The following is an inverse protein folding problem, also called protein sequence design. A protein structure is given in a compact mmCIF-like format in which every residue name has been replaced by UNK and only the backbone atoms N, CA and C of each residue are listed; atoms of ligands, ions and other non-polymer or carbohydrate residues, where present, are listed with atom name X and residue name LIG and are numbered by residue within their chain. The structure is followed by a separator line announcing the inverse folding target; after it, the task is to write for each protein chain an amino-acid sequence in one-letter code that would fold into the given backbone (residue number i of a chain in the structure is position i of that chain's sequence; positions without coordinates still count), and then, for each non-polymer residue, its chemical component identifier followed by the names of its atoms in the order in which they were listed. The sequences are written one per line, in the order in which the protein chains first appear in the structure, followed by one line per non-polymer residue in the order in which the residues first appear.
data_IF_899727329874
#
_entry.id   IF_899727329874
#
_cell.length_a   1.000
_cell.length_b   1.000
_cell.length_c   1.000
_cell.angle_alpha   90.00
_cell.angle_beta   90.00
_cell.angle_gamma   90.00
#
_symmetry.space_group_name_H-M   'P 1'
#
loop_
_entity.id
_entity.type
_entity.pdbx_description
1 polymer ?
#
# COMPACT_ATOMS: atom_id res chain seq x y z
N UNK A 1 20.18 0.29 -3.25
CA UNK A 1 20.10 0.47 -1.97
C UNK A 1 21.45 0.52 -1.21
N UNK A 2 21.16 1.52 -0.02
CA UNK A 2 22.18 1.60 0.69
C UNK A 2 22.28 1.22 1.87
N UNK A 3 21.28 -0.15 2.17
CA UNK A 3 21.14 -0.67 3.75
C UNK A 3 22.54 -1.48 3.91
N UNK A 4 22.98 -1.96 5.04
CA UNK A 4 24.01 -2.93 5.27
C UNK A 4 23.38 -4.34 5.25
N UNK A 5 21.74 -4.45 5.44
CA UNK A 5 21.75 -5.61 5.73
C UNK A 5 21.32 -6.32 4.08
N UNK A 6 21.44 -7.54 3.73
CA UNK A 6 20.78 -8.15 2.28
C UNK A 6 19.23 -7.73 2.03
N UNK A 7 19.14 -7.15 1.69
CA UNK A 7 17.48 -6.99 0.86
C UNK A 7 17.30 -7.62 -0.92
N UNK A 8 15.97 -8.24 -0.57
CA UNK A 8 15.40 -8.76 -1.83
C UNK A 8 14.59 -7.07 -2.60
N UNK A 9 14.86 -6.82 -3.24
CA UNK A 9 14.11 -5.55 -4.53
C UNK A 9 13.30 -6.15 -5.19
N UNK A 10 12.33 -6.42 -5.37
CA UNK A 10 11.13 -6.81 -6.57
C UNK A 10 10.65 -5.66 -7.66
N UNK A 11 11.34 -5.50 -8.62
CA UNK A 11 10.74 -5.23 -9.65
C UNK A 11 9.97 -5.33 -10.83
N UNK A 12 8.41 -4.61 -10.41
CA UNK A 12 7.25 -5.43 -11.18
C UNK A 12 7.57 -5.21 -12.73
N UNK A 13 7.68 -6.64 -13.66
CA UNK A 13 7.51 -6.53 -14.60
C UNK A 13 7.15 -5.51 -15.55
N UNK A 14 5.99 -5.46 -15.46
CA UNK A 14 4.67 -4.53 -16.36
C UNK A 14 5.06 -3.60 -16.14
N UNK A 15 5.29 -2.90 -14.88
CA UNK A 15 5.21 -1.48 -14.23
C UNK A 15 6.83 -0.71 -15.32
N UNK A 16 7.83 -1.17 -15.46
CA UNK A 16 8.52 -0.59 -16.89
C UNK A 16 7.84 0.06 -18.05
N UNK A 17 6.67 -0.45 -18.13
CA UNK A 17 6.45 0.02 -19.64
C UNK A 17 5.03 0.93 -19.23
N UNK A 18 4.11 0.35 -18.29
CA UNK A 18 2.62 0.97 -17.93
C UNK A 18 2.96 2.18 -17.54
N UNK A 19 3.64 2.04 -16.41
CA UNK A 19 3.47 3.38 -15.54
C UNK A 19 4.72 4.42 -15.86
N UNK A 20 4.44 5.54 -15.95
CA UNK A 20 5.19 6.96 -16.15
C UNK A 20 5.15 8.04 -14.71
N UNK A 21 6.38 8.64 -14.65
CA UNK A 21 5.85 9.97 -13.80
C UNK A 21 7.23 10.49 -13.85
N UNK A 22 7.33 11.55 -13.21
CA UNK A 22 8.30 12.33 -12.98
C UNK A 22 9.46 11.89 -11.68
N UNK A 23 10.73 11.83 -12.45
CA UNK A 23 11.90 11.46 -10.79
C UNK A 23 12.58 12.47 -11.28
N UNK A 24 13.15 12.71 -10.08
CA UNK A 24 14.05 13.30 -9.28
C UNK A 24 15.49 12.86 -10.32
N UNK A 25 16.37 14.11 -10.88
CA UNK A 25 17.59 14.09 -11.22
C UNK A 25 18.55 13.73 -10.40
N UNK A 26 18.57 14.11 -9.06
CA UNK A 26 19.00 13.94 -7.98
C UNK A 26 18.90 12.56 -6.86
N UNK A 27 19.72 12.23 -7.01
CA UNK A 27 19.75 10.80 -5.99
C UNK A 27 19.02 11.31 -4.50
N UNK A 28 18.21 10.39 -4.18
CA UNK A 28 17.29 10.78 -3.06
C UNK A 28 17.00 9.12 -2.81
N UNK A 29 16.73 9.12 -1.14
CA UNK A 29 16.69 7.29 -0.68
C UNK A 29 14.97 7.21 0.06
N UNK A 30 14.45 6.26 0.07
CA UNK A 30 13.29 6.20 0.52
C UNK A 30 13.69 4.95 2.14
N UNK A 31 13.04 5.27 3.22
CA UNK A 31 13.15 4.51 4.36
C UNK A 31 12.10 3.09 3.84
N UNK A 32 12.99 2.15 4.12
CA UNK A 32 12.71 0.56 4.03
C UNK A 32 11.82 0.77 5.45
N UNK A 33 11.02 -0.32 5.29
CA UNK A 33 9.48 -0.38 6.32
C UNK A 33 9.21 0.47 7.22
N UNK A 34 8.86 2.02 5.99
CA UNK A 34 8.09 2.46 5.78
C UNK A 34 6.68 2.35 4.69
N UNK A 35 4.87 2.31 5.11
CA UNK A 35 4.16 2.55 4.34
C UNK A 35 4.24 4.15 3.38
N UNK A 36 3.34 4.24 2.19
CA UNK A 36 3.14 5.33 1.55
C UNK A 36 1.86 6.01 1.58
N UNK A 37 0.91 7.09 1.89
CA UNK A 37 -0.16 7.19 1.49
C UNK A 37 -0.41 7.86 0.33
N UNK A 38 -1.11 7.22 -0.64
CA UNK A 38 -0.65 7.40 -1.93
C UNK A 38 -2.23 8.68 -2.36
N UNK A 39 -3.29 8.69 -1.63
CA UNK A 39 -4.22 8.99 -1.66
C UNK A 39 -4.75 9.45 -0.48
N UNK A 40 -5.51 10.47 0.25
CA UNK A 40 -6.62 10.31 1.46
C UNK A 40 -7.87 10.30 0.72
N UNK A 41 -8.57 9.97 1.94
CA UNK A 41 -10.01 9.39 1.51
C UNK A 41 -10.89 9.17 2.99
N UNK A 42 -11.89 8.71 3.34
CA UNK A 42 -13.09 8.98 4.54
C UNK A 42 -13.61 7.58 4.39
N UNK A 43 -14.20 6.59 3.43
CA UNK A 43 -15.18 6.08 3.00
C UNK A 43 -14.26 4.51 2.98
N UNK A 44 -13.61 4.53 2.86
CA UNK A 44 -12.92 3.04 2.33
C UNK A 44 -11.65 3.50 2.54
N UNK A 45 -10.39 2.59 3.28
CA UNK A 45 -9.40 2.35 3.24
C UNK A 45 -8.52 1.01 2.62
N UNK A 46 -7.67 1.54 1.16
CA UNK A 46 -7.22 0.30 0.39
C UNK A 46 -5.43 0.16 0.73
N UNK A 47 -5.31 -1.21 1.06
CA UNK A 47 -4.24 -1.46 1.68
C UNK A 47 -3.47 -2.61 0.53
N UNK A 48 -2.51 -2.20 -0.30
CA UNK A 48 -2.03 -2.93 -1.47
C UNK A 48 -0.53 -2.11 -1.44
N UNK A 49 0.45 -2.98 -2.48
CA UNK A 49 1.83 -2.98 -2.70
C UNK A 49 2.10 -3.36 -4.25
N UNK A 50 3.33 -2.40 -4.72
CA UNK A 50 3.67 -2.57 -6.30
C UNK A 50 2.42 -2.21 -7.11
N UNK A 51 2.05 -3.39 -8.44
CA UNK A 51 1.24 -2.86 -9.23
C UNK A 51 0.07 -2.48 -9.05
N UNK A 52 -0.25 -3.10 -8.05
CA UNK A 52 -1.81 -3.06 -7.72
C UNK A 52 -2.00 -1.64 -6.95
N UNK A 53 -1.07 -1.08 -6.79
CA UNK A 53 -1.44 0.71 -6.24
C UNK A 53 -1.60 1.29 -7.50
N UNK A 54 -1.47 1.04 -8.32
CA UNK A 54 -2.05 2.03 -9.59
C UNK A 54 -3.25 1.66 -10.28
N UNK A 55 -4.08 -0.02 -9.88
CA UNK A 55 -4.68 0.30 -10.17
C UNK A 55 -5.72 0.39 -8.90
N UNK A 56 -5.82 0.31 -7.84
CA UNK A 56 -6.43 0.99 -6.50
C UNK A 56 -6.70 2.52 -6.82
N UNK A 57 -5.36 3.43 -6.85
CA UNK A 57 -5.76 4.71 -7.86
C UNK A 57 -6.50 4.98 -8.81
N UNK A 58 -6.96 4.01 -10.25
CA UNK A 58 -7.51 4.22 -11.30
C UNK A 58 -9.11 3.76 -10.54
N UNK A 59 -8.85 2.76 -9.92
CA UNK A 59 -10.27 2.12 -9.37
C UNK A 59 -11.21 3.57 -8.33
N UNK A 60 -10.29 4.31 -6.93
CA UNK A 60 -10.55 5.58 -6.31
C UNK A 60 -11.05 6.54 -7.28
N UNK A 61 -10.09 6.56 -8.53
CA UNK A 61 -10.89 8.05 -9.43
C UNK A 61 -12.31 7.85 -10.24
N UNK A 62 -12.32 6.23 -10.45
CA UNK A 62 -14.14 6.21 -10.93
C UNK A 62 -14.88 5.95 -9.52
N UNK A 63 -14.71 5.99 -8.32
CA UNK A 63 -15.26 5.42 -6.95
C UNK A 63 -15.77 6.80 -6.79
N UNK A 64 -14.59 7.96 -7.00
CA UNK A 64 -14.48 9.24 -6.73
C UNK A 64 -16.36 9.99 -7.74
N UNK A 65 -16.62 9.12 -8.73
CA UNK A 65 -17.28 9.81 -9.53
C UNK A 65 -18.80 9.63 -8.94
N UNK A 66 -18.52 8.66 -8.22
CA UNK A 66 -20.25 8.16 -7.07
C UNK A 66 -20.06 9.09 -5.85
N UNK A 67 -19.19 9.38 -5.84
CA UNK A 67 -19.18 9.91 -4.65
C UNK A 67 -18.54 9.32 -3.30
N UNK A 68 -17.92 8.54 -3.67
CA UNK A 68 -16.63 7.44 -2.62
C UNK A 68 -15.91 7.62 -2.72
N UNK A 69 -15.05 8.35 -1.60
CA UNK A 69 -13.55 8.46 -1.50
C UNK A 69 -12.50 7.44 -0.63
N UNK A 70 -11.83 7.22 -1.50
CA UNK A 70 -10.89 5.95 -0.99
C UNK A 70 -9.37 6.53 -1.00
N UNK A 71 -8.96 6.10 0.76
CA UNK A 71 -7.65 6.29 1.22
C UNK A 71 -6.61 5.12 0.64
N UNK A 72 -5.76 5.26 0.15
CA UNK A 72 -4.65 4.07 -0.17
C UNK A 72 -3.71 4.23 0.47
N UNK A 73 -3.51 3.21 1.03
CA UNK A 73 -1.92 2.90 1.51
C UNK A 73 -0.76 1.46 0.58
N UNK A 74 0.00 2.32 -0.15
CA UNK A 74 0.77 1.28 -0.65
C UNK A 74 2.36 1.71 0.42
N UNK A 75 1.97 -0.12 1.09
CA UNK A 75 3.13 -0.34 1.88
C UNK A 75 4.74 -0.55 1.47
N UNK A 76 4.85 -0.85 0.07
CA UNK A 76 6.41 -0.79 -0.34
C UNK A 76 7.17 -1.63 0.28
N UNK A 77 7.51 -1.81 1.10
CA UNK A 77 8.07 -2.89 2.50
C UNK A 77 7.28 -4.15 2.73
N UNK A 78 7.10 -5.20 2.50
CA UNK A 78 6.66 -6.32 2.77
C UNK A 78 6.94 -6.83 3.71
N UNK A 79 8.39 -6.84 4.23
CA UNK A 79 8.70 -7.34 4.98
C UNK A 79 9.90 -6.30 5.35
N UNK A 80 10.35 -5.59 6.68
CA UNK A 80 9.46 -5.56 8.01
C UNK A 80 7.76 -4.73 7.62
N UNK A 81 6.91 -4.98 8.26
CA UNK A 81 5.66 -4.18 7.52
C UNK A 81 5.77 -2.80 8.52
N UNK A 82 5.16 -1.96 7.88
CA UNK A 82 5.00 -0.47 9.03
C UNK A 82 3.47 -0.59 9.52
N UNK A 83 3.17 -1.86 10.63
CA UNK A 83 2.56 -1.94 12.01
C UNK A 83 1.52 -0.66 12.07
N UNK A 84 2.31 0.26 12.30
CA UNK A 84 1.72 1.72 12.64
C UNK A 84 1.10 2.46 11.34
N UNK A 85 1.55 2.43 10.53
CA UNK A 85 0.62 2.98 9.34
C UNK A 85 -0.35 2.35 8.46
N UNK A 86 -0.16 0.52 8.68
CA UNK A 86 -1.80 0.23 8.74
C UNK A 86 -2.78 -0.18 10.00
N UNK A 87 -2.35 0.09 10.86
CA UNK A 87 -3.72 0.54 11.91
C UNK A 87 -4.01 2.03 12.17
N UNK A 88 -3.34 2.91 11.62
CA UNK A 88 -4.02 4.18 11.30
C UNK A 88 -4.80 3.86 10.15
N UNK A 89 -4.31 3.36 9.32
CA UNK A 89 -5.37 3.67 7.86
C UNK A 89 -6.74 3.05 8.15
N UNK A 90 -6.10 1.58 8.47
CA UNK A 90 -7.41 0.81 8.96
C UNK A 90 -8.59 1.76 9.80
N UNK A 91 -7.99 2.21 11.25
CA UNK A 91 -8.69 2.85 11.86
C UNK A 91 -9.77 4.04 11.19
N UNK A 92 -8.87 4.90 10.05
CA UNK A 92 -9.50 5.86 9.98
C UNK A 92 -10.77 5.58 8.82
N UNK A 93 -10.89 4.55 8.78
CA UNK A 93 -12.37 4.71 7.32
C UNK A 93 -13.18 3.12 8.44
N UNK A 94 -12.66 2.77 8.85
CA UNK A 94 -13.04 1.65 9.53
C UNK A 94 -13.95 0.56 8.94
N UNK A 95 -13.57 0.76 7.15
CA UNK A 95 -13.37 0.15 6.41
C UNK A 95 -12.15 -0.79 5.51
N UNK A 96 -11.71 -1.81 5.54
CA UNK A 96 -10.45 -2.12 4.91
C UNK A 96 -10.68 -3.18 3.19
N UNK A 97 -10.37 -2.83 2.53
CA UNK A 97 -10.22 -3.70 1.00
C UNK A 97 -8.52 -4.00 1.24
N UNK A 98 -7.95 -5.52 1.28
CA UNK A 98 -6.88 -5.55 1.27
C UNK A 98 -6.76 -6.09 -0.52
N UNK A 99 -5.84 -5.62 -0.98
CA UNK A 99 -5.67 -5.88 -2.56
C UNK A 99 -4.47 -6.54 -2.89
N UNK A 100 -4.19 -7.45 -3.76
CA UNK A 100 -3.10 -8.27 -3.96
C UNK A 100 -3.22 -8.65 -5.19
N UNK A 101 -2.03 -8.93 -5.96
CA UNK A 101 -1.64 -10.03 -7.17
C UNK A 101 -1.60 -11.24 -6.84
N UNK A 102 -0.88 -11.38 -5.44
CA UNK A 102 -0.11 -12.83 -5.18
C UNK A 102 -1.80 -13.56 -5.40
N UNK A 103 -1.09 -15.20 -4.04
CA UNK A 103 -2.58 -16.22 -4.19
C UNK A 103 -2.73 -15.67 -2.69
N UNK A 104 -3.74 -15.83 -2.88
CA UNK A 104 -4.89 -15.40 -1.44
C UNK A 104 -4.08 -16.43 0.09
N UNK A 105 -3.67 -17.44 -0.17
CA UNK A 105 -3.40 -17.62 0.95
C UNK A 105 -1.70 -18.23 0.87
N UNK A 106 -1.53 -17.63 2.37
CA UNK A 106 -0.04 -17.06 2.44
C UNK A 106 0.39 -16.01 2.12
N UNK A 107 -0.22 -15.13 1.55
CA UNK A 107 -0.15 -14.03 0.99
C UNK A 107 0.20 -12.73 1.89
N UNK A 108 1.43 -11.83 1.71
CA UNK A 108 1.55 -11.18 2.66
C UNK A 108 0.19 -10.02 2.93
N UNK A 109 -0.64 -10.39 2.83
CA UNK A 109 -2.41 -9.78 2.51
C UNK A 109 -2.79 -10.49 3.87
N UNK A 110 -2.61 -11.35 4.38
CA UNK A 110 -3.21 -12.28 5.63
C UNK A 110 -2.14 -11.80 6.96
N UNK A 111 -1.39 -11.73 6.84
CA UNK A 111 -0.55 -10.87 8.11
C UNK A 111 -1.23 -9.62 8.06
N UNK A 112 -1.34 -8.44 7.10
CA UNK A 112 -2.17 -7.25 7.19
C UNK A 112 -3.48 -7.66 7.97
N UNK A 113 -4.08 -8.27 7.36
CA UNK A 113 -5.04 -8.64 8.11
C UNK A 113 -5.53 -9.02 9.63
N UNK A 114 -4.12 -10.15 9.93
CA UNK A 114 -4.13 -10.41 11.39
C UNK A 114 -3.66 -9.05 12.10
N UNK A 115 -2.61 -7.98 11.46
CA UNK A 115 -2.34 -6.97 12.31
C UNK A 115 -3.50 -5.88 12.55
N UNK A 116 -4.71 -5.85 11.31
CA UNK A 116 -5.55 -5.16 11.26
C UNK A 116 -6.74 -5.85 12.83
N UNK A 117 -6.56 -6.97 12.42
CA UNK A 117 -7.64 -7.68 13.63
C UNK A 117 -7.06 -7.52 14.72
N UNK A 118 -6.39 -7.54 15.52
CA UNK A 118 -5.08 -7.71 16.39
C UNK A 118 -5.34 -6.37 17.39
N UNK A 119 -5.18 -5.20 16.40
CA UNK A 119 -4.62 -3.83 16.61
C UNK A 119 -5.41 -2.69 16.21
N UNK A 120 -6.11 -2.67 15.12
CA UNK A 120 -7.35 -1.52 15.05
C UNK A 120 -8.60 -2.22 15.29
N UNK A 121 -8.89 -1.91 16.86
CA UNK A 121 -9.98 -1.64 17.42
C UNK A 121 -10.25 -0.39 17.01
N UNK A 122 -11.95 -0.37 16.50
CA UNK A 122 -12.53 1.21 16.67
C UNK A 122 -12.62 1.48 18.21
N UNK A 123 -12.20 2.88 18.57
CA UNK A 123 -12.35 3.30 19.88
C UNK A 123 -14.43 4.37 19.49
#
# INVERSE_FOLDING_TARGET
MRDPDPVLFFEHKRAYRLIKGEVPEEDYTLPIGKADVKREGDDITVITYGLCVHFALQAADRLAKDGISAHILDLRTVYPLDQEAIIEAASKTGKVLLLTEDTKEGSIMSEVAAIISEFAYLI
#
